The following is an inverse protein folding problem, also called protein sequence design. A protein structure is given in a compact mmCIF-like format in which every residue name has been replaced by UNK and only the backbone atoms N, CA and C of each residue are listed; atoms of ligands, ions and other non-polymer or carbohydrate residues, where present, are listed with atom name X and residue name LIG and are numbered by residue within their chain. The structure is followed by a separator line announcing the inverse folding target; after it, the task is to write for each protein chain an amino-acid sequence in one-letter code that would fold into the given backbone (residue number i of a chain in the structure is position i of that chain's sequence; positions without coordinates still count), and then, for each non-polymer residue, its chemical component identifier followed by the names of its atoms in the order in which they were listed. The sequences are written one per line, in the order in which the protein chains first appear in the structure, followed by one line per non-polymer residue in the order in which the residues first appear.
data_IF_380948135031
#
_entry.id   IF_380948135031
#
_cell.length_a   1.000
_cell.length_b   1.000
_cell.length_c   1.000
_cell.angle_alpha   90.00
_cell.angle_beta   90.00
_cell.angle_gamma   90.00
#
_symmetry.space_group_name_H-M   'P 1'
#
loop_
_entity.id
_entity.type
_entity.pdbx_description
1 polymer ?
#
# COMPACT_ATOMS: atom_id res chain seq x y z
N UNK A 1 -9.42 7.71 1.33
CA UNK A 1 -8.88 7.26 2.04
C UNK A 1 -9.64 5.75 3.34
N UNK A 2 -10.58 5.56 3.24
CA UNK A 2 -11.65 4.40 3.57
C UNK A 2 -11.05 3.06 3.47
N UNK A 3 -10.44 2.76 2.24
CA UNK A 3 -9.43 1.57 1.58
C UNK A 3 -8.26 1.56 2.60
N UNK A 4 -7.48 2.42 2.66
CA UNK A 4 -6.10 2.61 3.29
C UNK A 4 -6.43 2.47 4.76
N UNK A 5 -7.64 2.54 5.67
CA UNK A 5 -7.25 3.00 6.68
C UNK A 5 -8.29 1.49 7.44
N UNK A 6 -9.19 0.98 6.21
CA UNK A 6 -9.99 -0.32 6.50
C UNK A 6 -8.96 -1.44 5.97
N UNK A 7 -8.65 -1.85 5.05
CA UNK A 7 -8.04 -2.42 4.25
C UNK A 7 -6.76 -3.56 4.74
N UNK A 8 -5.84 -3.19 5.85
CA UNK A 8 -5.49 -3.58 6.75
C UNK A 8 -5.40 -4.57 7.55
N UNK A 9 -4.96 -4.61 8.03
CA UNK A 9 -4.97 -6.32 9.53
C UNK A 9 -4.78 -5.50 10.50
N UNK A 10 -5.44 -5.85 11.48
CA UNK A 10 -5.84 -5.48 12.53
C UNK A 10 -4.30 -5.60 13.61
N UNK A 11 -3.49 -6.25 12.92
CA UNK A 11 -1.99 -6.39 13.36
C UNK A 11 -0.70 -6.06 12.40
N UNK A 12 -1.81 -5.19 11.84
CA UNK A 12 -0.45 -4.48 10.94
C UNK A 12 -0.33 -3.17 11.66
N UNK A 13 1.33 -2.52 11.51
CA UNK A 13 1.65 -1.46 12.35
C UNK A 13 2.54 -0.97 11.19
N UNK A 14 2.24 0.65 11.58
CA UNK A 14 3.04 1.67 10.49
C UNK A 14 3.71 2.51 11.07
N UNK A 15 4.72 3.27 10.28
CA UNK A 15 5.90 3.78 10.91
C UNK A 15 4.91 5.18 10.65
N UNK A 16 5.96 5.85 11.99
CA UNK A 16 5.02 6.98 12.21
C UNK A 16 5.39 7.94 10.59
N UNK A 17 6.34 7.90 9.96
CA UNK A 17 6.69 8.80 8.77
C UNK A 17 5.54 8.27 7.34
N UNK A 18 4.13 7.37 7.77
CA UNK A 18 3.15 7.07 6.65
C UNK A 18 2.07 7.80 6.67
N UNK A 19 2.04 8.43 5.71
CA UNK A 19 0.68 9.31 5.33
C UNK A 19 -0.06 8.90 4.24
N UNK A 20 -0.84 8.59 4.70
CA UNK A 20 -1.91 7.65 3.55
C UNK A 20 -2.99 8.93 2.83
N UNK A 21 -2.94 9.89 3.76
CA UNK A 21 -3.58 10.93 2.98
C UNK A 21 -2.81 11.51 1.90
N UNK A 22 -1.51 11.90 2.31
CA UNK A 22 -0.57 12.73 1.46
C UNK A 22 -0.68 11.52 0.10
N UNK A 23 -0.40 10.33 0.40
CA UNK A 23 -0.29 9.20 -0.62
C UNK A 23 -1.60 8.95 -1.51
N UNK A 24 -2.88 9.40 -0.90
CA UNK A 24 -3.97 9.36 -1.40
C UNK A 24 -4.11 10.60 -2.64
N UNK A 25 -3.64 11.97 -2.41
CA UNK A 25 -3.41 13.10 -2.53
C UNK A 25 -2.50 13.26 -4.05
N UNK A 26 -1.35 12.12 -3.91
CA UNK A 26 -0.32 12.53 -4.49
C UNK A 26 -0.95 11.48 -5.91
N UNK A 27 -1.50 10.43 -5.61
CA UNK A 27 -1.39 9.37 -6.75
C UNK A 27 -2.71 8.69 -6.60
N UNK A 28 -3.16 9.22 -7.80
CA UNK A 28 -4.62 8.29 -8.15
C UNK A 28 -4.21 6.95 -8.88
N UNK A 29 -5.62 6.05 -8.04
CA UNK A 29 -5.27 4.59 -7.92
C UNK A 29 -6.74 4.27 -8.06
N UNK A 30 -6.93 3.42 -9.26
CA UNK A 30 -8.03 2.46 -8.44
C UNK A 30 -8.59 1.94 -7.06
N UNK A 31 -9.92 1.86 -6.61
CA UNK A 31 -10.05 0.90 -5.10
C UNK A 31 -9.58 -0.54 -5.37
N UNK A 32 -9.57 -0.95 -6.70
CA UNK A 32 -9.00 -2.37 -6.70
C UNK A 32 -7.22 -2.18 -6.60
N UNK A 33 -6.60 -1.58 -7.39
CA UNK A 33 -4.92 -1.10 -7.05
C UNK A 33 -5.31 -0.94 -5.54
N UNK A 34 -5.69 0.44 -5.06
CA UNK A 34 -5.22 0.27 -3.51
C UNK A 34 -5.29 -1.15 -2.72
N UNK A 35 -6.25 -2.19 -2.83
CA UNK A 35 -6.55 -3.56 -2.45
C UNK A 35 -5.23 -4.11 -2.59
N UNK A 36 -4.93 -4.39 -4.15
CA UNK A 36 -3.73 -4.79 -4.35
C UNK A 36 -2.84 -3.95 -3.53
N UNK A 37 -1.94 -2.99 -3.95
CA UNK A 37 -1.16 -2.44 -3.22
C UNK A 37 -1.08 -2.60 -1.14
N UNK A 38 -2.24 -2.84 -0.89
CA UNK A 38 -2.48 -3.11 0.62
C UNK A 38 -1.82 -5.07 0.90
N UNK A 39 -2.56 -5.41 0.17
CA UNK A 39 -2.12 -7.04 -0.12
C UNK A 39 -0.39 -7.27 0.57
N UNK A 40 0.11 -6.50 -0.87
CA UNK A 40 1.27 -6.80 -1.21
C UNK A 40 2.19 -6.75 -0.51
N UNK A 41 1.81 -5.61 0.17
CA UNK A 41 2.84 -4.50 1.70
C UNK A 41 3.10 -5.24 2.83
N UNK A 42 1.58 -5.82 2.79
CA UNK A 42 1.03 -6.30 4.29
C UNK A 42 1.84 -7.74 4.10
N UNK A 43 1.68 -8.37 2.66
CA UNK A 43 2.63 -9.58 2.47
C UNK A 43 4.21 -9.41 2.91
N UNK A 44 5.06 -8.39 2.71
CA UNK A 44 6.11 -7.98 3.04
C UNK A 44 6.49 -8.17 4.25
N UNK A 45 5.76 -6.86 4.98
CA UNK A 45 5.81 -6.50 6.56
C UNK A 45 6.07 -8.27 6.82
N UNK A 46 4.73 -9.09 7.13
CA UNK A 46 5.07 -10.31 7.53
C UNK A 46 6.15 -11.20 7.31
N UNK A 47 6.49 -11.27 6.22
CA UNK A 47 8.03 -11.62 5.83
C UNK A 47 8.88 -11.63 6.37
N UNK A 48 8.95 -10.50 6.88
CA UNK A 48 10.24 -9.69 7.77
C UNK A 48 9.38 -9.74 9.32
N UNK A 49 9.07 -10.36 10.16
CA UNK A 49 8.50 -10.77 11.44
C UNK A 49 7.29 -10.01 11.95
N UNK A 50 6.80 -9.32 11.04
CA UNK A 50 5.77 -8.01 10.95
C UNK A 50 6.42 -6.83 11.40
N UNK A 51 7.26 -6.45 10.23
CA UNK A 51 7.73 -5.32 10.62
C UNK A 51 7.01 -3.96 10.44
N UNK A 52 7.23 -2.44 10.79
CA UNK A 52 6.22 -1.85 10.40
C UNK A 52 6.30 -1.71 8.99
N UNK A 53 5.24 -0.98 8.21
CA UNK A 53 5.24 -0.67 6.87
C UNK A 53 5.12 0.60 6.77
N UNK A 54 5.92 1.03 5.86
CA UNK A 54 6.57 2.58 5.62
C UNK A 54 6.20 3.37 4.24
N UNK A 55 6.70 4.28 4.25
CA UNK A 55 5.90 5.13 3.14
C UNK A 55 7.34 4.45 1.76
N UNK A 56 8.06 3.92 1.79
CA UNK A 56 8.63 3.18 0.93
C UNK A 56 7.83 1.83 0.17
N UNK A 57 7.17 1.21 1.46
CA UNK A 57 6.46 0.05 1.08
C UNK A 57 5.29 0.34 -0.04
N UNK A 58 4.51 1.19 0.65
CA UNK A 58 3.52 1.58 -0.42
C UNK A 58 4.00 1.97 -1.79
N UNK A 59 5.17 3.10 -1.65
CA UNK A 59 4.96 3.63 -3.26
C UNK A 59 5.66 2.78 -3.89
N UNK A 60 6.17 1.47 -3.23
CA UNK A 60 6.42 0.37 -4.17
C UNK A 60 5.56 -0.37 -4.89
N UNK A 61 4.23 -0.40 -3.90
CA UNK A 61 3.24 -1.05 -4.55
C UNK A 61 2.50 -0.19 -5.32
N UNK A 62 2.11 1.10 -4.81
CA UNK A 62 1.56 1.89 -6.38
C UNK A 62 2.70 1.59 -7.84
N UNK A 63 3.90 1.47 -7.72
CA UNK A 63 4.51 1.83 -8.89
C UNK A 63 4.38 0.24 -9.29
N UNK A 64 4.30 -0.96 -8.77
CA UNK A 64 4.05 -2.19 -8.93
C UNK A 64 2.65 -2.47 -9.52
N UNK A 65 1.51 -1.55 -9.07
CA UNK A 65 0.31 -1.94 -9.76
C UNK A 65 0.40 -0.62 -10.95
N UNK A 66 0.45 0.64 -10.93
CA UNK A 66 1.66 1.22 -12.41
C UNK A 66 1.76 0.46 -13.78
N UNK A 67 2.51 -0.48 -13.46
CA UNK A 67 3.43 -1.23 -13.78
C UNK A 67 3.02 -1.87 -15.01
N UNK A 68 1.91 -2.56 -13.79
CA UNK A 68 0.70 -3.96 -14.48
C UNK A 68 -0.42 -3.26 -15.05
N UNK A 69 -0.85 -2.39 -14.87
CA UNK A 69 -2.01 -1.59 -15.48
C UNK A 69 -1.44 -0.69 -17.00
N UNK A 70 -0.12 -0.38 -16.91
CA UNK A 70 0.34 -0.46 -18.28
C UNK A 70 0.80 -1.35 -19.06
N UNK A 71 1.11 -2.31 -18.59
CA UNK A 71 1.52 -3.94 -19.31
C UNK A 71 0.33 -4.60 -20.52
N UNK A 72 -1.16 -3.92 -19.73
CA UNK A 72 -2.34 -4.44 -20.11
C UNK A 72 -2.72 -3.56 -21.10
N UNK A 73 -2.20 -2.75 -21.66
CA UNK A 73 -2.50 -2.10 -22.82
C UNK A 73 -2.02 -1.95 -24.84
#
# INVERSE_FOLDING_TARGET
LRLWRQGFSKKAEFHTGLDFEKISKDHVISGGAIMNVIRFVSLQSLKDSGRLITNEDVLQGIRREYAKEGKGS
#
